data_IF_703853977933
#
_entry.id   IF_703853977933
#
_cell.length_a   1.000
_cell.length_b   1.000
_cell.length_c   1.000
_cell.angle_alpha   90.00
_cell.angle_beta   90.00
_cell.angle_gamma   90.00
#
_symmetry.space_group_name_H-M   'P 1'
#
loop_
_entity.id
_entity.type
_entity.pdbx_description
1 polymer ?
#
# COMPACT_ATOMS: atom_id res chain seq x y z
N UNK A 1 -21.61 -10.94 20.15
CA UNK A 1 -21.21 -9.23 20.59
C UNK A 1 -22.29 -8.84 20.23
N UNK A 2 -22.87 -8.18 21.00
CA UNK A 2 -24.04 -7.32 20.39
C UNK A 2 -23.21 -6.85 19.14
N UNK A 3 -23.94 -6.00 17.79
CA UNK A 3 -23.65 -5.16 17.04
C UNK A 3 -23.02 -3.71 17.67
N UNK A 4 -23.96 -3.31 18.66
CA UNK A 4 -23.64 -2.21 19.54
C UNK A 4 -22.57 -1.75 20.12
N UNK A 5 -22.09 -3.33 20.54
CA UNK A 5 -20.60 -3.05 21.62
C UNK A 5 -19.65 -3.14 20.78
N UNK A 6 -19.43 -4.02 19.45
CA UNK A 6 -18.77 -3.80 18.55
C UNK A 6 -18.31 -2.29 18.27
N UNK A 7 -19.59 -1.77 17.61
CA UNK A 7 -19.32 -0.25 17.59
C UNK A 7 -18.65 0.90 18.08
N UNK A 8 -18.83 0.44 19.38
CA UNK A 8 -18.43 1.24 20.48
C UNK A 8 -16.92 0.80 20.87
N UNK A 9 -16.16 -0.88 20.69
CA UNK A 9 -15.06 -0.81 20.64
C UNK A 9 -14.57 -0.60 19.55
N UNK A 10 -15.00 -0.19 18.71
CA UNK A 10 -14.37 0.40 17.42
C UNK A 10 -13.92 1.89 17.52
N UNK A 11 -15.32 2.22 17.95
CA UNK A 11 -15.03 3.85 18.24
C UNK A 11 -13.99 4.20 19.45
N UNK A 12 -13.92 3.33 20.21
CA UNK A 12 -12.93 3.89 21.91
C UNK A 12 -11.61 3.50 20.85
N UNK A 13 -11.04 2.22 20.34
CA UNK A 13 -9.92 2.12 19.29
C UNK A 13 -9.59 3.61 18.96
N UNK A 14 -10.71 3.96 18.11
CA UNK A 14 -10.23 5.27 17.10
C UNK A 14 -9.78 5.69 17.75
N UNK A 15 -10.37 6.21 19.22
CA UNK A 15 -10.16 7.53 19.80
C UNK A 15 -8.57 7.53 20.56
N UNK A 16 -8.36 6.27 21.32
CA UNK A 16 -6.99 5.73 21.41
C UNK A 16 -5.46 6.25 20.70
N UNK A 17 -6.10 5.58 19.28
CA UNK A 17 -5.37 5.68 17.81
C UNK A 17 -5.01 7.15 17.46
N UNK A 18 -5.85 7.90 17.62
CA UNK A 18 -5.79 9.47 17.35
C UNK A 18 -5.72 10.10 18.77
N UNK A 19 -6.08 9.91 20.00
CA UNK A 19 -5.36 10.48 21.01
C UNK A 19 -3.67 10.92 21.42
N UNK A 20 -2.72 9.49 20.81
CA UNK A 20 -1.22 10.55 20.90
C UNK A 20 -0.82 11.58 19.55
N UNK A 21 -1.36 11.36 18.58
CA UNK A 21 -1.62 12.77 17.31
C UNK A 21 -1.87 13.84 18.14
N UNK A 22 -3.38 13.72 18.51
CA UNK A 22 -3.96 15.05 19.15
C UNK A 22 -2.91 15.61 20.55
N UNK A 23 -2.34 14.75 21.33
CA UNK A 23 -1.63 15.24 22.16
C UNK A 23 -0.36 16.03 21.39
N UNK A 24 0.22 15.41 20.69
CA UNK A 24 1.04 15.71 20.03
C UNK A 24 1.14 17.11 19.29
N UNK A 25 0.36 16.96 18.66
CA UNK A 25 -0.46 18.69 18.17
C UNK A 25 -0.54 19.81 19.29
N UNK A 26 -1.41 19.26 19.74
CA UNK A 26 -1.65 20.30 20.98
C UNK A 26 -0.66 20.37 22.20
N UNK A 27 -0.22 19.84 22.58
CA UNK A 27 1.31 19.62 23.35
C UNK A 27 2.18 20.96 22.65
N UNK A 28 3.00 20.70 21.33
CA UNK A 28 3.86 21.59 20.42
C UNK A 28 2.75 22.79 20.09
N UNK A 29 1.41 22.54 20.15
CA UNK A 29 0.93 24.01 19.78
C UNK A 29 0.89 24.80 21.06
N UNK A 30 0.53 24.25 22.29
CA UNK A 30 0.16 24.84 23.58
C UNK A 30 1.99 25.54 24.48
N UNK A 31 2.74 24.00 24.43
CA UNK A 31 4.11 24.18 25.31
C UNK A 31 5.10 25.14 24.25
N UNK A 32 5.15 24.39 23.02
CA UNK A 32 6.23 25.47 22.38
C UNK A 32 5.95 26.35 21.59
N UNK A 33 5.00 26.51 20.71
CA UNK A 33 4.77 27.86 20.43
C UNK A 33 4.01 28.53 20.81
N UNK A 34 3.26 28.21 22.38
CA UNK A 34 2.29 29.18 23.14
C UNK A 34 1.26 30.11 22.95
N UNK A 35 0.95 29.69 21.85
CA UNK A 35 -0.30 30.35 20.79
C UNK A 35 -1.56 29.79 20.91
N UNK A 36 -2.41 30.41 21.38
CA UNK A 36 -3.88 29.64 21.20
C UNK A 36 -4.40 29.73 19.54
N UNK A 37 -4.17 28.45 18.90
CA UNK A 37 -5.22 28.96 17.25
C UNK A 37 -6.03 30.01 17.17
N UNK A 38 -6.54 30.24 16.14
CA UNK A 38 -7.33 31.43 16.10
C UNK A 38 -8.43 30.72 16.29
N UNK A 39 -8.74 29.84 15.22
CA UNK A 39 -10.22 29.04 14.59
C UNK A 39 -10.27 27.58 15.66
N UNK A 40 -9.76 27.19 17.14
CA UNK A 40 -9.65 26.19 17.98
C UNK A 40 -10.85 25.67 18.25
N UNK A 41 -11.88 26.29 18.21
CA UNK A 41 -13.30 25.62 17.93
C UNK A 41 -13.73 25.26 16.74
N UNK A 42 -13.29 25.54 15.19
CA UNK A 42 -13.57 24.76 14.36
C UNK A 42 -11.87 23.59 13.90
N UNK A 43 -11.42 23.80 14.79
CA UNK A 43 -10.50 22.42 14.54
C UNK A 43 -11.22 21.20 15.50
N UNK A 44 -11.55 21.64 16.93
CA UNK A 44 -12.22 20.77 17.70
C UNK A 44 -13.47 19.93 16.67
N UNK A 45 -14.18 20.65 16.34
CA UNK A 45 -15.04 20.19 15.26
C UNK A 45 -14.94 19.34 14.32
N UNK A 46 -13.39 19.73 13.73
CA UNK A 46 -13.03 18.75 12.83
C UNK A 46 -12.22 17.96 13.16
N UNK A 47 -11.77 17.42 14.87
CA UNK A 47 -11.36 16.03 15.19
C UNK A 47 -12.80 15.68 15.20
N UNK A 48 -13.44 15.80 16.23
CA UNK A 48 -15.15 15.26 16.05
C UNK A 48 -15.32 14.54 14.62
N UNK A 49 -15.28 15.11 13.60
CA UNK A 49 -15.51 14.69 12.00
C UNK A 49 -14.69 13.69 11.93
N UNK A 50 -13.43 14.20 11.85
CA UNK A 50 -12.31 12.93 11.68
C UNK A 50 -12.38 11.57 12.34
N UNK A 51 -12.63 11.49 14.00
CA UNK A 51 -13.01 10.30 14.87
C UNK A 51 -14.25 9.84 14.11
N UNK A 52 -15.05 10.58 13.78
CA UNK A 52 -16.51 9.90 13.11
C UNK A 52 -16.41 8.97 11.89
N UNK A 53 -15.74 9.65 10.85
CA UNK A 53 -15.02 9.56 9.60
C UNK A 53 -14.11 7.70 9.52
N UNK A 54 -13.45 8.04 10.40
CA UNK A 54 -12.74 7.02 10.88
C UNK A 54 -12.93 5.99 11.60
N UNK A 55 -13.50 5.91 12.25
CA UNK A 55 -14.89 4.92 12.78
C UNK A 55 -15.39 3.96 12.11
N UNK A 56 -16.40 5.17 11.37
CA UNK A 56 -16.90 4.32 10.12
C UNK A 56 -16.20 3.50 9.25
N UNK A 57 -15.25 4.05 8.69
CA UNK A 57 -14.04 3.72 7.59
C UNK A 57 -13.25 2.38 8.16
N UNK A 58 -13.26 2.02 9.69
CA UNK A 58 -12.61 0.82 10.18
C UNK A 58 -13.81 -0.09 10.19
N UNK A 59 -14.70 0.04 10.87
CA UNK A 59 -16.59 -0.60 10.80
C UNK A 59 -16.47 -1.07 9.65
N UNK A 60 -16.52 -0.31 8.12
CA UNK A 60 -16.61 -1.06 6.54
C UNK A 60 -15.27 -1.87 6.71
N UNK A 61 -14.00 -1.37 6.48
CA UNK A 61 -13.00 -2.81 6.49
C UNK A 61 -12.81 -3.89 7.31
N UNK A 62 -13.58 -4.07 8.69
CA UNK A 62 -13.64 -4.91 9.44
C UNK A 62 -14.77 -6.06 9.21
N UNK A 63 -15.91 -5.46 8.62
CA UNK A 63 -17.26 -6.08 8.56
C UNK A 63 -17.15 -6.44 7.19
N UNK A 64 -16.76 -5.88 6.35
CA UNK A 64 -16.83 -5.97 5.01
C UNK A 64 -15.55 -6.64 4.52
N UNK A 65 -14.66 -5.00 4.12
CA UNK A 65 -13.81 -5.56 2.75
C UNK A 65 -12.69 -6.68 3.06
N UNK A 66 -11.86 -6.88 4.78
CA UNK A 66 -11.36 -8.02 5.22
C UNK A 66 -12.13 -9.53 4.93
N UNK A 67 -13.39 -9.85 5.68
CA UNK A 67 -13.86 -11.18 5.67
C UNK A 67 -13.71 -11.13 3.90
N UNK A 68 -14.52 -10.44 2.73
CA UNK A 68 -14.31 -10.98 1.51
C UNK A 68 -12.92 -11.00 0.95
N UNK A 69 -12.13 -10.52 1.75
CA UNK A 69 -10.85 -10.21 1.12
C UNK A 69 -10.21 -11.88 1.71
N UNK A 70 -10.27 -12.91 2.51
CA UNK A 70 -9.81 -13.90 2.89
C UNK A 70 -10.96 -14.55 2.34
N UNK A 71 -12.05 -14.79 2.70
CA UNK A 71 -12.91 -15.60 1.43
C UNK A 71 -11.77 -15.60 0.25
N UNK A 72 -12.10 -14.30 -0.39
CA UNK A 72 -11.04 -14.81 -1.87
C UNK A 72 -9.97 -15.42 -1.69
N UNK A 73 -8.84 -14.97 -1.14
CA UNK A 73 -7.62 -15.28 -0.76
C UNK A 73 -7.74 -17.28 -0.72
N UNK A 74 -8.80 -17.44 0.37
CA UNK A 74 -8.93 -18.89 0.58
C UNK A 74 -9.38 -19.82 -0.58
N UNK A 75 -10.34 -19.55 -1.00
CA UNK A 75 -10.64 -19.70 -2.30
C UNK A 75 -10.07 -20.07 -3.76
N UNK A 76 -9.10 -19.28 -4.11
CA UNK A 76 -8.37 -18.36 -4.75
C UNK A 76 -6.95 -19.50 -4.77
N UNK A 77 -6.42 -19.83 -3.52
CA UNK A 77 -5.74 -20.98 -3.22
C UNK A 77 -6.12 -22.30 -2.88
N UNK A 78 -7.21 -22.78 -2.55
CA UNK A 78 -7.57 -23.79 -2.47
C UNK A 78 -6.93 -24.62 -3.64
N UNK A 79 -6.82 -26.21 -3.06
CA UNK A 79 -6.32 -26.91 -4.34
C UNK A 79 -7.17 -27.36 -5.53
N UNK A 80 -8.39 -27.53 -4.78
CA UNK A 80 -9.29 -27.74 -5.43
C UNK A 80 -9.42 -26.93 -6.61
N UNK A 81 -9.69 -25.41 -6.55
CA UNK A 81 -10.16 -24.50 -7.46
C UNK A 81 -8.35 -24.55 -8.12
N UNK A 82 -7.47 -24.97 -7.40
CA UNK A 82 -6.24 -24.98 -8.64
C UNK A 82 -6.44 -26.02 -9.73
N UNK A 83 -6.46 -27.45 -9.21
CA UNK A 83 -7.05 -28.36 -9.83
C UNK A 83 -7.99 -28.05 -10.87
N UNK A 84 -9.00 -27.62 -10.93
CA UNK A 84 -10.17 -27.51 -11.51
C UNK A 84 -9.67 -26.25 -12.87
N UNK A 85 -8.14 -25.69 -13.01
CA UNK A 85 -7.57 -24.99 -13.86
C UNK A 85 -6.75 -26.04 -15.06
N UNK A 86 -6.51 -27.06 -14.93
CA UNK A 86 -6.24 -27.72 -15.33
C UNK A 86 -6.90 -28.16 -16.34
N UNK A 87 -6.03 -28.21 -17.81
CA UNK A 87 -6.60 -28.62 -19.08
C UNK A 87 -7.27 -30.40 -19.19
N UNK A 88 -7.36 -31.01 -20.29
CA UNK A 88 -7.82 -32.15 -20.24
C UNK A 88 -6.95 -33.28 -20.33
N UNK A 89 -6.48 -34.13 -19.31
CA UNK A 89 -5.31 -34.67 -19.52
C UNK A 89 -4.75 -34.34 -18.15
N UNK A 90 -4.32 -33.56 -17.92
CA UNK A 90 -3.41 -33.43 -16.82
C UNK A 90 -3.68 -33.95 -15.58
N UNK A 91 -2.49 -34.31 -14.73
CA UNK A 91 -3.17 -34.47 -13.53
C UNK A 91 -2.71 -33.40 -12.39
N UNK A 92 -2.90 -33.79 -11.03
CA UNK A 92 -2.03 -32.76 -9.74
C UNK A 92 -0.55 -32.71 -9.51
N UNK A 93 -0.32 -33.23 -10.01
CA UNK A 93 1.71 -33.55 -10.43
C UNK A 93 2.02 -32.43 -11.25
N UNK A 94 1.07 -32.51 -12.31
CA UNK A 94 1.26 -31.42 -13.45
C UNK A 94 0.66 -29.95 -13.33
N UNK A 95 0.71 -29.44 -11.57
CA UNK A 95 0.19 -28.12 -11.03
C UNK A 95 1.75 -27.18 -11.30
N UNK A 96 1.69 -26.35 -11.72
CA UNK A 96 2.63 -25.29 -11.99
C UNK A 96 2.55 -24.03 -11.84
N UNK A 97 3.16 -22.87 -12.42
CA UNK A 97 2.83 -21.35 -11.99
C UNK A 97 1.70 -21.51 -12.97
N UNK A 98 1.88 -21.66 -13.78
CA UNK A 98 0.87 -21.41 -15.11
C UNK A 98 -0.30 -20.98 -14.37
N UNK A 99 -1.00 -22.40 -13.87
CA UNK A 99 -2.47 -22.96 -12.92
C UNK A 99 -2.31 -21.69 -12.08
N UNK A 100 -2.10 -20.84 -11.65
CA UNK A 100 -2.27 -19.50 -10.45
C UNK A 100 -2.21 -18.38 -11.00
N UNK A 101 -2.76 -18.11 -12.28
CA UNK A 101 -2.71 -16.62 -13.00
C UNK A 101 -4.11 -16.36 -12.03
N UNK A 102 -5.48 -16.75 -11.98
CA UNK A 102 -6.01 -15.99 -11.21
C UNK A 102 -6.01 -15.41 -9.61
N UNK A 103 -4.68 -15.86 -9.15
CA UNK A 103 -3.92 -15.51 -7.74
C UNK A 103 -3.44 -13.87 -8.29
N UNK A 104 -2.70 -14.60 -9.17
CA UNK A 104 -2.02 -12.86 -9.65
C UNK A 104 -2.64 -11.90 -10.10
N UNK A 105 -3.96 -12.24 -10.94
CA UNK A 105 -5.02 -11.17 -11.41
C UNK A 105 -5.49 -10.44 -10.17
N UNK A 106 -6.03 -11.29 -9.51
CA UNK A 106 -6.46 -10.79 -7.75
C UNK A 106 -5.56 -10.16 -7.02
N UNK A 107 -4.34 -10.98 -6.95
CA UNK A 107 -3.01 -10.17 -6.14
C UNK A 107 -2.84 -8.79 -7.22
N UNK A 108 -2.72 -8.42 -8.02
CA UNK A 108 -2.75 -7.40 -8.80
C UNK A 108 -3.61 -6.33 -8.78
N UNK A 109 -4.98 -7.05 -8.77
CA UNK A 109 -6.58 -5.95 -8.33
C UNK A 109 -6.94 -5.65 -7.38
N UNK A 110 -6.33 -6.66 -6.43
CA UNK A 110 -5.85 -5.91 -4.73
C UNK A 110 -4.86 -4.87 -4.54
N UNK A 111 -4.27 -4.94 -5.42
CA UNK A 111 -3.13 -4.44 -5.14
C UNK A 111 -3.13 -2.98 -5.37
N UNK A 112 -3.86 -2.65 -7.13
CA UNK A 112 -4.35 -1.50 -7.31
C UNK A 112 -5.44 -0.93 -6.57
N UNK A 113 -6.28 -1.64 -6.68
CA UNK A 113 -7.66 -0.95 -5.65
C UNK A 113 -7.38 -0.80 -4.56
N UNK A 114 -6.93 -1.07 -3.57
CA UNK A 114 -6.88 -0.80 -1.99
C UNK A 114 -5.83 0.60 -2.26
N UNK A 115 -4.65 0.40 -3.10
CA UNK A 115 -3.75 1.70 -3.31
C UNK A 115 -3.99 3.20 -3.68
N UNK A 116 -5.19 2.65 -4.81
CA UNK A 116 -5.59 3.97 -5.29
C UNK A 116 -6.74 4.54 -4.89
N UNK A 117 -6.92 3.74 -3.76
CA UNK A 117 -8.18 4.33 -2.66
C UNK A 117 -7.94 4.89 -1.62
N UNK A 118 -6.28 5.05 -1.45
CA UNK A 118 -5.89 4.83 0.15
C UNK A 118 -5.98 6.32 0.17
N UNK A 119 -6.63 6.95 0.90
CA UNK A 119 -6.74 8.34 1.91
C UNK A 119 -5.28 9.10 1.77
N UNK A 120 -4.53 8.71 2.40
CA UNK A 120 -2.91 9.29 3.07
C UNK A 120 -2.18 9.37 1.40
N UNK A 121 -2.64 8.42 0.37
CA UNK A 121 -1.85 8.59 -0.84
C UNK A 121 -2.35 9.84 -1.92
N UNK A 122 -3.53 9.75 -1.27
CA UNK A 122 -4.54 11.13 -1.73
C UNK A 122 -3.67 12.67 -1.33
N UNK A 123 -3.75 12.65 -0.14
CA UNK A 123 -3.18 13.72 0.76
C UNK A 123 -1.87 14.05 0.39
N UNK A 124 -1.03 13.06 0.28
CA UNK A 124 0.44 13.11 0.31
C UNK A 124 0.76 14.10 -2.02
N UNK A 125 0.02 13.05 -2.24
CA UNK A 125 0.08 13.90 -3.81
C UNK A 125 -0.66 15.25 -4.30
N UNK A 126 -1.82 15.21 -3.33
CA UNK A 126 -2.28 16.67 -3.21
C UNK A 126 -0.76 17.34 -2.87
N UNK A 127 -0.33 17.45 -1.72
CA UNK A 127 0.64 18.07 -1.66
C UNK A 127 1.50 18.16 -1.99
N UNK A 128 1.91 17.37 -2.62
CA UNK A 128 3.25 16.81 -3.81
C UNK A 128 3.39 18.01 -4.95
N UNK A 129 2.09 18.00 -5.36
CA UNK A 129 1.41 18.66 -6.51
C UNK A 129 2.13 20.19 -5.94
N UNK A 130 1.39 20.76 -5.00
CA UNK A 130 1.27 22.03 -4.14
C UNK A 130 3.07 22.57 -4.43
N UNK A 131 3.79 21.63 -3.33
CA UNK A 131 5.21 21.86 -3.24
C UNK A 131 5.98 22.24 -5.04
N UNK A 132 5.51 21.46 -5.75
CA UNK A 132 6.46 21.12 -6.87
C UNK A 132 5.95 21.81 -8.14
N UNK A 133 4.76 23.07 -7.46
CA UNK A 133 4.30 24.03 -8.66
C UNK A 133 3.75 23.32 -9.86
N UNK A 134 3.03 22.11 -9.54
CA UNK A 134 2.29 21.46 -10.25
C UNK A 134 3.13 20.60 -11.30
N UNK A 135 4.40 20.18 -11.09
CA UNK A 135 5.53 19.58 -11.57
C UNK A 135 5.40 18.32 -11.16
N UNK A 136 4.67 18.00 -10.43
CA UNK A 136 4.44 16.40 -9.73
C UNK A 136 2.75 16.37 -10.14
N UNK A 137 1.99 15.56 -11.25
CA UNK A 137 1.42 15.07 -11.38
C UNK A 137 0.39 14.43 -9.90
N UNK A 138 -0.93 14.72 -9.72
CA UNK A 138 -1.47 14.13 -8.57
C UNK A 138 -2.18 12.37 -9.17
N UNK A 139 -2.44 12.34 -10.23
CA UNK A 139 -3.44 11.05 -10.91
C UNK A 139 -1.80 10.40 -11.37
N UNK A 140 -1.21 11.41 -11.71
CA UNK A 140 -0.05 10.52 -12.38
C UNK A 140 1.34 9.57 -11.38
N UNK A 141 1.16 10.56 -10.05
CA UNK A 141 1.90 9.91 -9.21
C UNK A 141 0.81 8.77 -8.18
N UNK A 142 -0.58 8.80 -8.31
CA UNK A 142 -1.17 7.53 -7.38
C UNK A 142 -1.20 6.59 -8.30
N UNK A 143 -1.57 6.63 -9.91
CA UNK A 143 -1.60 5.81 -10.58
C UNK A 143 -0.54 5.08 -10.37
N UNK A 144 0.98 5.93 -10.66
CA UNK A 144 2.09 5.11 -10.36
C UNK A 144 2.57 4.13 -9.30
N UNK A 145 1.98 4.87 -7.95
CA UNK A 145 1.93 4.06 -6.65
C UNK A 145 1.24 2.87 -7.31
N UNK A 146 0.19 3.04 -7.31
CA UNK A 146 -1.07 2.02 -7.39
C UNK A 146 -0.18 0.67 -8.61
N UNK A 147 0.39 1.13 -9.75
CA UNK A 147 0.45 0.24 -10.40
C UNK A 147 2.08 -0.80 -10.17
N UNK A 148 2.77 -0.08 -9.22
CA UNK A 148 3.58 -0.28 -8.51
C UNK A 148 3.56 -1.85 -7.66
N UNK A 149 2.25 -1.36 -6.91
CA UNK A 149 1.77 -1.93 -5.54
C UNK A 149 1.06 -3.93 -6.31
N UNK A 150 0.69 -3.07 -7.28
CA UNK A 150 -0.01 -4.08 -7.90
C UNK A 150 0.70 -4.92 -8.78
N UNK A 151 2.13 -4.45 -8.95
CA UNK A 151 3.08 -5.27 -10.00
C UNK A 151 3.94 -6.11 -8.51
N UNK A 152 4.28 -5.31 -7.78
CA UNK A 152 5.02 -6.22 -6.37
C UNK A 152 3.98 -7.06 -5.95
N UNK A 153 2.70 -6.84 -5.14
CA UNK A 153 2.12 -8.28 -4.94
C UNK A 153 1.79 -9.30 -5.71
N UNK A 154 1.61 -9.26 -6.88
CA UNK A 154 1.62 -9.82 -8.00
C UNK A 154 2.79 -10.87 -8.31
N UNK A 155 3.69 -10.13 -8.08
CA UNK A 155 5.05 -10.71 -8.83
C UNK A 155 5.72 -11.49 -6.98
N UNK A 156 5.30 -11.00 -5.97
CA UNK A 156 5.58 -11.90 -4.53
C UNK A 156 4.66 -13.15 -4.55
N UNK A 157 3.44 -12.89 -4.86
CA UNK A 157 2.55 -14.26 -5.55
C UNK A 157 3.39 -15.24 -6.33
N UNK A 158 3.76 -15.11 -7.38
CA UNK A 158 4.70 -15.92 -8.16
C UNK A 158 5.63 -16.19 -7.74
N UNK A 159 6.52 -15.35 -6.95
CA UNK A 159 7.90 -15.68 -5.78
C UNK A 159 7.23 -17.06 -5.15
N UNK A 160 5.86 -16.87 -4.24
CA UNK A 160 5.68 -17.73 -3.49
C UNK A 160 5.18 -19.37 -3.91
N UNK A 161 5.03 -19.22 -5.22
CA UNK A 161 4.33 -20.55 -5.79
C UNK A 161 5.43 -21.25 -6.36
N UNK A 162 6.32 -20.17 -7.26
CA UNK A 162 7.71 -21.09 -7.88
C UNK A 162 8.56 -21.31 -6.25
N UNK A 163 8.42 -20.88 -5.72
CA UNK A 163 9.85 -20.99 -4.35
C UNK A 163 10.92 -20.28 -4.02
N UNK A 164 11.14 -19.54 -5.06
CA UNK A 164 12.27 -18.19 -4.78
C UNK A 164 12.39 -17.96 -3.57
N UNK A 165 13.69 -17.68 -3.07
CA UNK A 165 14.16 -17.26 -2.17
C UNK A 165 13.91 -15.87 -2.19
N UNK A 166 13.39 -15.41 -1.28
CA UNK A 166 12.47 -13.88 -0.75
C UNK A 166 13.49 -12.80 -1.16
N UNK A 167 14.90 -13.08 -0.72
CA UNK A 167 16.08 -12.86 0.13
C UNK A 167 16.52 -12.37 -1.68
N UNK A 168 16.79 -12.76 -2.89
CA UNK A 168 16.74 -12.56 -4.14
C UNK A 168 16.30 -11.09 -4.86
N UNK A 169 14.69 -11.51 -4.41
CA UNK A 169 13.90 -10.34 -4.66
C UNK A 169 14.07 -9.09 -4.03
N UNK A 170 14.57 -8.66 -2.71
CA UNK A 170 14.53 -8.24 -2.38
C UNK A 170 15.44 -7.12 -2.52
N UNK A 171 16.81 -8.11 -2.85
CA UNK A 171 17.72 -7.72 -2.70
C UNK A 171 18.22 -6.68 -3.95
N UNK A 172 17.53 -7.65 -5.07
CA UNK A 172 17.73 -6.61 -6.57
C UNK A 172 16.60 -5.63 -6.57
N UNK A 173 15.26 -5.72 -5.86
CA UNK A 173 15.00 -4.42 -5.97
C UNK A 173 15.77 -3.35 -5.36
N UNK A 174 16.57 -3.62 -3.87
CA UNK A 174 17.10 -2.41 -3.29
C UNK A 174 18.12 -1.75 -4.18
N UNK A 175 18.85 -2.83 -4.66
CA UNK A 175 19.73 -2.44 -5.49
C UNK A 175 19.33 -1.69 -6.36
N UNK A 176 18.65 -1.70 -7.63
CA UNK A 176 17.64 -0.99 -8.47
C UNK A 176 17.17 0.26 -7.63
N UNK A 177 16.61 0.62 -6.41
CA UNK A 177 16.37 1.83 -6.09
C UNK A 177 17.41 2.34 -5.55
N UNK A 178 18.55 1.93 -5.28
CA UNK A 178 19.99 2.65 -4.97
C UNK A 178 20.63 3.35 -6.32
N UNK A 179 20.18 2.77 -7.32
CA UNK A 179 20.66 2.86 -9.14
C UNK A 179 19.24 3.99 -9.15
N UNK A 180 18.41 3.45 -9.14
CA UNK A 180 17.46 4.90 -9.34
C UNK A 180 17.41 6.34 -8.58
N UNK A 181 17.82 6.34 -7.05
CA UNK A 181 17.85 7.35 -6.63
C UNK A 181 18.94 8.00 -6.96
N UNK A 182 20.33 7.60 -7.65
CA UNK A 182 21.58 8.31 -7.58
C UNK A 182 21.23 9.23 -8.69
N UNK A 183 20.44 8.73 -10.11
CA UNK A 183 20.16 9.27 -11.16
C UNK A 183 18.67 10.24 -11.21
N UNK A 184 17.74 9.67 -10.18
CA UNK A 184 16.07 10.79 -9.77
C UNK A 184 16.53 12.28 -9.42
N UNK A 185 15.59 13.13 -9.61
CA UNK A 185 15.32 14.64 -9.31
C UNK A 185 15.28 14.45 -7.49
N UNK A 186 16.01 15.46 -6.84
CA UNK A 186 16.80 15.57 -5.42
C UNK A 186 14.65 16.22 -4.82
N UNK A 187 14.17 16.40 -5.53
CA UNK A 187 12.35 16.96 -4.90
C UNK A 187 11.41 14.92 -4.78
N UNK A 188 11.65 14.36 -5.54
CA UNK A 188 10.83 13.08 -5.67
C UNK A 188 11.51 12.21 -4.38
N UNK A 189 12.91 12.33 -4.24
CA UNK A 189 13.52 10.69 -3.33
C UNK A 189 12.65 10.78 -2.12
N UNK A 190 12.66 11.74 -1.45
CA UNK A 190 11.78 11.98 -0.55
C UNK A 190 10.42 11.14 -0.49
N UNK A 191 9.65 12.25 -1.58
CA UNK A 191 8.19 11.48 -1.93
C UNK A 191 7.98 9.58 -2.42
N UNK A 192 8.88 9.18 -2.90
CA UNK A 192 9.37 7.61 -3.15
C UNK A 192 9.88 6.49 -2.00
N UNK A 193 10.80 7.48 -1.45
CA UNK A 193 10.67 6.24 0.01
C UNK A 193 9.37 6.76 0.67
N UNK A 194 8.75 7.23 0.92
CA UNK A 194 7.41 7.54 1.87
C UNK A 194 6.31 6.52 1.18
N UNK A 195 5.97 6.58 -0.08
CA UNK A 195 5.55 5.97 -1.04
C UNK A 195 5.41 4.80 -0.61
N UNK A 196 6.64 3.62 -0.42
CA UNK A 196 6.42 2.70 0.20
C UNK A 196 5.77 2.16 1.60
N UNK A 197 6.13 3.52 2.88
CA UNK A 197 5.01 3.56 4.16
C UNK A 197 3.48 3.86 3.58
N UNK A 198 3.40 4.34 2.86
CA UNK A 198 2.30 5.13 2.35
C UNK A 198 0.84 4.06 2.37
N UNK A 199 1.70 3.01 1.26
CA UNK A 199 0.96 1.78 0.12
C UNK A 199 0.66 0.39 1.46
N UNK A 200 1.57 0.99 3.02
CA UNK A 200 1.35 -0.47 3.89
C UNK A 200 0.11 0.19 5.10
N UNK A 201 -0.76 0.29 4.48
CA UNK A 201 -1.81 1.04 5.44
C UNK A 201 -2.74 -0.04 6.03
N UNK A 202 -3.70 0.07 6.69
CA UNK A 202 -4.60 -0.38 7.73
C UNK A 202 -5.57 -1.66 6.39
N UNK A 203 -5.38 -1.36 5.47
CA UNK A 203 -6.95 -1.96 4.25
C UNK A 203 -5.40 -2.93 3.77
N UNK A 204 -4.25 -2.26 2.75
CA UNK A 204 -3.44 -3.26 2.15
C UNK A 204 -3.08 -4.60 2.80
N UNK A 205 -2.18 -4.14 4.34
CA UNK A 205 -1.26 -4.79 4.70
C UNK A 205 -2.70 -6.18 5.28
N UNK A 206 -3.89 -6.39 5.84
CA UNK A 206 -4.73 -7.31 5.83
C UNK A 206 -5.19 -8.01 5.16
N UNK A 207 -5.40 -7.38 3.91
CA UNK A 207 -5.44 -7.99 2.77
C UNK A 207 -4.22 -9.29 1.87
N UNK A 208 -3.09 -8.40 1.36
CA UNK A 208 -2.09 -9.19 1.55
C UNK A 208 -1.74 -9.57 2.09
N UNK A 209 -1.44 -9.64 3.66
CA UNK A 209 -1.62 -10.68 4.55
C UNK A 209 -2.29 -11.83 4.21
N UNK A 210 -3.53 -11.72 4.05
CA UNK A 210 -4.45 -12.87 4.16
C UNK A 210 -4.22 -14.04 2.77
N UNK A 211 -3.63 -12.93 1.86
CA UNK A 211 -3.21 -13.71 0.25
C UNK A 211 -2.06 -14.80 0.71
N UNK A 212 -1.18 -13.93 1.11
CA UNK A 212 0.03 -14.37 1.33
C UNK A 212 0.24 -15.85 2.52
N UNK A 213 -0.70 -15.98 3.55
CA UNK A 213 -0.59 -16.80 4.27
C UNK A 213 -1.77 -17.81 3.63
N UNK A 214 -2.75 -17.34 2.74
CA UNK A 214 -3.68 -18.61 2.40
C UNK A 214 -2.57 -19.12 1.55
N UNK A 215 -1.50 -18.53 0.28
CA UNK A 215 -1.20 -19.27 -0.68
C UNK A 215 0.26 -19.95 -0.30
N UNK A 216 0.93 -19.81 0.88
CA UNK A 216 1.99 -20.22 1.60
C UNK A 216 1.33 -21.27 2.32
N UNK A 217 0.38 -21.49 2.66
CA UNK A 217 0.14 -22.48 3.77
C UNK A 217 -0.73 -23.69 2.28
N UNK A 218 -1.06 -23.37 1.10
CA UNK A 218 -1.57 -24.21 0.04
C UNK A 218 -0.05 -24.94 -0.42
N UNK A 219 0.84 -23.61 -1.07
CA UNK A 219 1.83 -24.32 -1.96
C UNK A 219 2.41 -25.19 -0.95
N UNK A 220 3.07 -25.93 -1.05
CA UNK A 220 3.85 -27.19 -0.22
C UNK A 220 5.80 -26.84 -0.58
N UNK A 221 5.65 -26.74 0.85
CA UNK A 221 7.54 -26.44 0.90
C UNK A 221 7.60 -24.62 1.84
N UNK A 222 6.29 -24.24 1.99
CA UNK A 222 6.59 -22.97 1.80
C UNK A 222 6.27 -22.73 3.37
N UNK A 223 6.85 -20.84 4.06
CA UNK A 223 6.48 -21.06 5.34
C UNK A 223 5.57 -19.83 5.66
N UNK A 224 5.34 -19.86 6.02
CA UNK A 224 3.96 -18.94 6.37
C UNK A 224 4.34 -17.37 6.49
N UNK A 225 5.22 -17.58 7.88
CA UNK A 225 5.83 -16.16 8.29
C UNK A 225 6.87 -15.51 7.52
N UNK A 226 7.51 -16.57 6.89
CA UNK A 226 8.44 -15.90 5.64
C UNK A 226 7.88 -15.83 4.85
N UNK A 227 7.39 -16.39 3.69
CA UNK A 227 6.64 -16.40 2.68
C UNK A 227 5.57 -14.99 2.38
N UNK A 228 4.53 -15.59 3.38
CA UNK A 228 3.24 -14.85 3.80
C UNK A 228 3.23 -13.59 4.15
N UNK A 229 3.85 -13.28 5.58
CA UNK A 229 4.24 -12.08 5.36
C UNK A 229 5.07 -11.34 4.69
N UNK A 230 5.86 -11.43 3.98
CA UNK A 230 7.03 -11.63 3.60
C UNK A 230 6.45 -11.10 2.24
N UNK A 231 5.21 -11.02 1.61
CA UNK A 231 4.39 -10.43 0.67
C UNK A 231 4.17 -8.74 1.17
N UNK A 232 3.97 -8.41 2.17
CA UNK A 232 4.29 -7.30 2.81
C UNK A 232 5.68 -5.93 1.92
N UNK A 233 6.67 -7.16 1.99
CA UNK A 233 7.92 -6.44 1.72
C UNK A 233 7.30 -5.83 0.40
N UNK A 234 6.95 -6.54 -0.43
CA UNK A 234 6.79 -6.27 -1.84
C UNK A 234 5.59 -5.48 -2.41
N UNK A 235 4.97 -5.09 -1.71
CA UNK A 235 3.85 -3.88 -1.62
C UNK A 235 4.40 -2.44 -0.77
N UNK A 236 5.49 -2.61 -0.14
CA UNK A 236 6.57 -1.39 0.16
C UNK A 236 7.64 -1.25 -0.85
N UNK A 237 8.03 -1.86 -1.65
CA UNK A 237 9.33 -2.11 -2.21
C UNK A 237 9.19 -1.08 -3.49
N UNK A 238 8.25 -2.20 -4.10
CA UNK A 238 7.48 -2.02 -5.65
C UNK A 238 7.15 -0.23 -5.99
N UNK A 239 6.62 0.30 -5.03
CA UNK A 239 6.01 1.60 -5.06
C UNK A 239 7.16 3.00 -5.30
N UNK A 240 8.35 2.39 -4.22
CA UNK A 240 9.44 2.98 -4.39
C UNK A 240 10.24 3.19 -5.81
N UNK A 241 10.38 2.02 -6.17
CA UNK A 241 10.16 1.22 -7.74
C UNK A 241 9.62 2.72 -8.46
N UNK A 242 8.27 2.07 -8.41
CA UNK A 242 7.30 2.97 -9.72
C UNK A 242 7.38 4.28 -9.63
N UNK A 243 7.54 4.54 -8.39
CA UNK A 243 7.30 6.68 -8.78
C UNK A 243 8.79 6.89 -8.99
N UNK A 244 9.68 6.72 -8.29
CA UNK A 244 11.04 7.14 -9.24
C UNK A 244 11.54 6.76 -11.04
N UNK A 245 10.75 5.91 -11.29
CA UNK A 245 10.66 5.35 -12.58
C UNK A 245 9.49 6.67 -13.03
N UNK A 246 8.39 7.02 -12.70
CA UNK A 246 7.48 8.09 -13.04
C UNK A 246 8.41 8.86 -13.29
N UNK A 247 9.02 9.26 -12.06
CA UNK A 247 9.61 11.11 -11.82
C UNK A 247 10.98 11.23 -13.06
N UNK A 248 11.62 9.95 -13.29
CA UNK A 248 12.39 9.66 -14.80
C UNK A 248 11.73 9.85 -15.89
N UNK A 249 10.94 8.86 -16.24
CA UNK A 249 9.52 9.15 -17.70
C UNK A 249 9.29 10.61 -17.78
N UNK A 250 8.73 11.36 -16.45
CA UNK A 250 7.86 12.61 -16.52
C UNK A 250 9.25 13.08 -16.52
N UNK A 251 10.89 13.59 -16.90
CA UNK A 251 11.55 14.33 -16.68
C UNK A 251 12.21 14.22 -18.35
N UNK A 252 11.77 12.63 -19.26
CA UNK A 252 12.00 12.37 -20.16
C UNK A 252 10.86 13.71 -21.09
N UNK A 253 9.99 13.16 -20.73
CA UNK A 253 9.15 13.98 -21.68
C UNK A 253 8.48 15.42 -21.27
N UNK A 254 9.15 15.88 -20.34
CA UNK A 254 8.75 17.12 -19.59
C UNK A 254 9.08 18.39 -20.91
N UNK A 255 8.40 19.36 -21.10
CA UNK A 255 8.58 20.37 -21.55
C UNK A 255 9.17 21.66 -20.31
N UNK A 256 9.67 22.72 -20.56
CA UNK A 256 11.03 23.20 -19.80
C UNK A 256 10.61 23.88 -18.36
N UNK A 257 9.46 23.51 -18.18
CA UNK A 257 9.25 23.99 -16.50
C UNK A 257 9.92 22.96 -15.70
N UNK A 258 10.36 21.69 -15.90
CA UNK A 258 11.02 20.80 -15.21
C UNK A 258 12.33 21.43 -14.76
N UNK A 259 12.82 22.21 -15.26
CA UNK A 259 14.64 22.24 -15.54
C UNK A 259 14.31 23.53 -14.35
N UNK A 260 13.55 24.01 -14.28
CA UNK A 260 13.16 25.50 -13.39
C UNK A 260 13.08 25.16 -11.84
N UNK A 261 12.17 24.41 -12.02
CA UNK A 261 12.18 23.80 -10.28
C UNK A 261 13.23 23.22 -10.28
N UNK A 262 14.12 22.42 -11.07
CA UNK A 262 15.17 21.87 -10.15
C UNK A 262 16.43 22.78 -10.25
N UNK A 263 17.06 23.74 -11.05
CA UNK A 263 17.42 25.24 -10.38
C UNK A 263 17.69 25.85 -9.25
N UNK A 264 16.35 25.83 -8.67
CA UNK A 264 15.44 26.54 -7.77
C UNK A 264 16.07 26.03 -6.56
N UNK A 265 16.35 24.48 -6.31
CA UNK A 265 16.42 23.61 -5.01
C UNK A 265 17.57 23.08 -4.98
N UNK A 266 18.50 23.29 -6.00
CA UNK A 266 19.85 22.83 -6.25
C UNK A 266 21.09 23.95 -5.81
#
# INVERSE_FOLDING_TARGET
>A
MDVLSAIIAVMLGTVNDVLPIAAIIFGFQFFVLRQKPANLQEILWGFVWVLLGLSLFLLGLEWCLFPLGRLMAEQLTDPVFIQSTLDAGETAADINWTHYYWVYIFAFLIGFSTTIAEPSLIAVAIKANEVSGGAIGIWGLRISVAIGVAVGISLGCYRIVVGDPIHWYIMTGYIIVVLQTSVAPKIIIPLAYDSGGVTTSTVTVPLVAALGLGLSETVPGRNPLIDGFGLIAFASLFPILSVMAYAQLSRFRAKPGWRQAENENS
#
